data_IF_223073601059
#
_entry.id   IF_223073601059
#
_cell.length_a   1.000
_cell.length_b   1.000
_cell.length_c   1.000
_cell.angle_alpha   90.00
_cell.angle_beta   90.00
_cell.angle_gamma   90.00
#
_symmetry.space_group_name_H-M   'P 1'
#
loop_
_entity.id
_entity.type
_entity.pdbx_description
1 polymer ?
#
# COMPACT_ATOMS: atom_id res chain seq x y z
N UNK A 1 -6.17 8.10 -26.53
CA UNK A 1 -5.14 8.73 -25.87
C UNK A 1 -3.46 8.56 -26.09
N UNK A 2 -2.79 8.93 -26.29
CA UNK A 2 -1.22 8.14 -26.00
C UNK A 2 -0.70 8.75 -24.39
N UNK A 3 -0.36 8.09 -23.33
CA UNK A 3 -0.06 8.42 -22.51
C UNK A 3 2.03 7.95 -22.62
N UNK A 4 2.48 9.05 -22.38
CA UNK A 4 3.92 8.81 -22.05
C UNK A 4 4.58 8.98 -20.61
N UNK A 5 5.54 7.85 -20.49
CA UNK A 5 5.70 7.64 -18.91
C UNK A 5 6.86 7.86 -19.02
N UNK A 6 7.29 9.12 -18.34
CA UNK A 6 8.61 9.67 -18.53
C UNK A 6 9.28 9.91 -16.94
N UNK A 7 9.98 8.37 -17.13
CA UNK A 7 11.22 8.76 -16.39
C UNK A 7 11.22 7.22 -15.07
N UNK A 8 10.30 6.50 -15.64
CA UNK A 8 10.33 5.45 -14.68
C UNK A 8 11.50 4.24 -15.10
N UNK A 9 12.57 4.22 -13.59
CA UNK A 9 13.28 3.51 -13.65
C UNK A 9 14.29 4.06 -14.23
N UNK A 10 15.31 4.27 -15.49
CA UNK A 10 16.09 4.03 -16.04
C UNK A 10 16.58 5.02 -17.19
N UNK A 11 16.71 6.46 -17.15
CA UNK A 11 17.25 7.02 -17.76
C UNK A 11 19.07 7.11 -17.22
N UNK A 12 19.48 6.21 -18.03
CA UNK A 12 21.07 5.56 -17.79
C UNK A 12 21.85 6.73 -17.67
N UNK A 13 21.91 8.12 -17.77
CA UNK A 13 22.53 8.98 -17.88
C UNK A 13 22.78 9.71 -16.38
N UNK A 14 21.31 10.08 -15.73
CA UNK A 14 21.08 10.75 -14.92
C UNK A 14 20.36 9.48 -13.40
N UNK A 15 21.15 8.40 -13.23
CA UNK A 15 20.54 8.06 -13.18
C UNK A 15 20.95 7.52 -11.18
N UNK A 16 20.99 7.70 -10.55
CA UNK A 16 21.43 8.14 -8.85
C UNK A 16 21.51 9.04 -8.09
N UNK A 17 20.70 10.05 -7.75
CA UNK A 17 20.31 10.76 -7.05
C UNK A 17 21.88 10.51 -6.25
N UNK A 18 21.99 9.27 -5.24
CA UNK A 18 22.88 9.02 -4.32
C UNK A 18 24.43 9.08 -4.89
N UNK A 19 24.60 8.57 -6.40
CA UNK A 19 26.17 8.51 -6.56
C UNK A 19 26.69 9.90 -7.81
N UNK A 20 25.24 10.54 -7.79
CA UNK A 20 25.78 11.97 -7.91
C UNK A 20 24.44 13.32 -7.25
N UNK A 21 25.59 14.13 -6.46
CA UNK A 21 25.38 14.86 -5.72
C UNK A 21 24.48 16.17 -6.11
N UNK A 22 23.90 16.16 -7.51
CA UNK A 22 23.44 17.01 -8.59
C UNK A 22 22.60 16.32 -9.63
N UNK A 23 22.38 15.40 -9.21
CA UNK A 23 22.04 14.54 -11.13
C UNK A 23 22.62 14.63 -11.91
N UNK A 24 23.86 14.89 -12.05
CA UNK A 24 25.06 15.05 -12.71
C UNK A 24 25.46 13.99 -13.09
N UNK A 25 25.53 13.31 -14.60
CA UNK A 25 26.21 12.46 -15.30
C UNK A 25 27.29 12.50 -15.81
N UNK A 26 28.16 11.43 -15.37
CA UNK A 26 29.52 11.09 -16.12
C UNK A 26 29.41 11.38 -17.73
N UNK A 27 28.07 11.35 -18.21
CA UNK A 27 27.80 10.81 -19.64
C UNK A 27 28.26 12.43 -20.29
N UNK A 28 29.09 12.53 -21.27
CA UNK A 28 29.98 13.81 -21.50
C UNK A 28 28.70 14.35 -22.62
N UNK A 29 27.86 13.93 -23.07
CA UNK A 29 26.66 14.17 -23.92
C UNK A 29 25.43 14.55 -23.25
N UNK A 30 25.22 14.49 -21.98
CA UNK A 30 24.46 14.67 -21.13
C UNK A 30 24.79 15.61 -19.89
N UNK A 31 26.03 15.87 -19.82
CA UNK A 31 26.96 16.62 -18.95
C UNK A 31 26.63 18.60 -18.79
N UNK A 32 25.94 18.90 -17.88
CA UNK A 32 25.52 20.18 -18.11
C UNK A 32 24.04 20.55 -18.43
N UNK A 33 23.49 19.32 -18.40
CA UNK A 33 22.14 19.09 -19.08
C UNK A 33 21.02 19.06 -17.47
N UNK A 34 19.63 19.24 -17.48
CA UNK A 34 18.65 19.18 -16.57
C UNK A 34 18.37 17.65 -17.16
N UNK A 35 17.95 17.22 -15.77
CA UNK A 35 17.27 15.77 -16.23
C UNK A 35 15.81 15.87 -16.44
N UNK A 36 14.85 16.86 -15.32
CA UNK A 36 13.32 17.06 -16.29
C UNK A 36 13.76 18.23 -17.82
N UNK A 37 14.80 18.57 -18.01
CA UNK A 37 14.69 19.26 -19.24
C UNK A 37 14.71 17.70 -20.33
N UNK A 38 15.29 16.92 -20.20
CA UNK A 38 15.97 15.97 -21.36
C UNK A 38 14.33 14.88 -21.23
N UNK A 39 14.30 15.09 -20.16
CA UNK A 39 12.60 14.24 -20.31
C UNK A 39 11.41 15.01 -20.48
N UNK A 40 11.45 16.17 -20.69
CA UNK A 40 10.29 16.88 -21.49
C UNK A 40 11.11 16.89 -23.02
N UNK A 41 11.95 16.95 -23.58
CA UNK A 41 12.61 17.19 -24.75
C UNK A 41 12.23 15.48 -25.28
N UNK A 42 12.44 14.54 -24.47
CA UNK A 42 12.31 13.30 -25.12
C UNK A 42 10.43 13.33 -25.11
N UNK A 43 9.87 13.66 -24.68
CA UNK A 43 8.02 13.82 -24.25
C UNK A 43 7.37 14.33 -25.51
N UNK A 44 8.43 15.18 -25.86
CA UNK A 44 8.23 16.59 -26.57
C UNK A 44 8.64 15.95 -28.15
N UNK A 45 9.55 15.12 -28.29
CA UNK A 45 9.67 14.61 -29.84
C UNK A 45 8.30 13.36 -30.11
N UNK A 46 8.33 12.55 -29.58
CA UNK A 46 7.37 11.62 -29.68
C UNK A 46 6.00 12.42 -29.69
N UNK A 47 5.61 13.49 -28.70
CA UNK A 47 4.17 14.44 -29.51
C UNK A 47 4.51 14.80 -30.95
N UNK A 48 5.66 15.29 -31.00
CA UNK A 48 6.10 15.57 -32.42
C UNK A 48 5.57 14.59 -33.51
N UNK A 49 5.97 13.24 -33.41
CA UNK A 49 6.04 11.95 -34.30
C UNK A 49 4.15 12.13 -34.30
N UNK A 50 3.88 11.45 -32.36
CA UNK A 50 2.16 11.20 -33.02
C UNK A 50 1.77 12.55 -33.59
N UNK A 51 1.86 13.49 -33.46
CA UNK A 51 1.17 14.82 -34.55
C UNK A 51 1.15 14.15 -36.19
N UNK A 52 2.70 13.88 -36.68
CA UNK A 52 2.88 13.42 -37.72
C UNK A 52 2.07 12.75 -38.42
N UNK A 53 1.36 12.11 -37.74
CA UNK A 53 0.74 10.43 -38.24
C UNK A 53 -0.89 10.89 -38.44
N UNK A 54 -1.39 12.49 -38.47
CA UNK A 54 -2.47 13.28 -38.57
C UNK A 54 -3.63 12.91 -37.99
N UNK A 55 -3.30 12.37 -36.60
CA UNK A 55 -4.21 12.13 -35.28
C UNK A 55 -4.20 13.17 -34.39
N UNK A 56 -5.63 13.51 -34.15
CA UNK A 56 -5.81 14.73 -33.26
C UNK A 56 -6.18 13.85 -31.72
N UNK A 57 -5.03 12.58 -31.52
CA UNK A 57 -5.47 12.08 -30.64
C UNK A 57 -4.57 13.08 -29.33
N UNK A 58 -5.77 12.63 -28.11
CA UNK A 58 -5.20 13.58 -27.10
C UNK A 58 -3.64 13.19 -25.65
N UNK A 59 -2.52 13.46 -26.12
CA UNK A 59 -1.52 13.40 -25.48
C UNK A 59 -0.97 13.68 -23.89
N UNK A 60 -0.51 12.75 -23.32
CA UNK A 60 -0.93 12.76 -21.84
C UNK A 60 0.60 12.42 -21.40
N UNK A 61 1.56 13.28 -20.76
CA UNK A 61 2.83 13.05 -20.16
C UNK A 61 2.52 12.64 -18.76
N UNK A 62 3.33 11.74 -18.46
CA UNK A 62 3.31 11.18 -16.85
C UNK A 62 4.92 11.18 -16.47
N UNK A 63 5.03 12.30 -15.52
CA UNK A 63 6.36 12.22 -15.03
C UNK A 63 6.17 11.57 -13.59
N UNK A 64 5.94 9.76 -13.74
CA UNK A 64 6.28 8.85 -13.30
C UNK A 64 7.56 8.88 -12.26
N UNK A 65 8.46 8.24 -11.32
CA UNK A 65 9.26 7.97 -10.77
C UNK A 65 9.78 9.02 -11.22
N UNK A 66 10.44 10.77 -11.30
CA UNK A 66 10.77 11.98 -11.57
C UNK A 66 11.25 12.03 -10.32
N UNK A 67 10.87 11.78 -9.33
CA UNK A 67 12.27 11.82 -8.17
C UNK A 67 13.21 11.26 -7.94
N UNK A 68 13.15 10.14 -8.58
CA UNK A 68 14.84 9.90 -8.39
C UNK A 68 15.51 10.85 -9.35
N UNK A 69 15.47 11.06 -10.35
CA UNK A 69 15.94 11.92 -11.44
C UNK A 69 15.61 13.55 -11.08
N UNK A 70 14.62 14.36 -10.98
CA UNK A 70 14.16 15.61 -10.77
C UNK A 70 14.99 16.04 -9.10
N UNK A 71 16.00 15.97 -8.53
CA UNK A 71 16.55 15.81 -7.09
C UNK A 71 16.80 17.48 -6.43
N UNK A 72 16.63 17.78 -7.55
CA UNK A 72 16.87 19.88 -7.68
C UNK A 72 15.92 20.57 -7.96
N UNK A 73 14.56 19.75 -8.68
CA UNK A 73 13.43 20.52 -8.61
C UNK A 73 12.48 20.00 -7.96
N UNK A 74 12.04 21.25 -7.01
CA UNK A 74 11.48 20.16 -5.61
C UNK A 74 9.97 19.57 -6.06
N UNK A 75 9.62 19.52 -7.19
CA UNK A 75 8.13 19.83 -7.50
C UNK A 75 8.10 19.58 -8.62
N UNK A 76 8.94 19.16 -9.79
CA UNK A 76 9.15 18.73 -11.09
C UNK A 76 8.60 19.45 -11.67
N UNK A 77 8.45 20.87 -11.57
CA UNK A 77 7.71 22.14 -12.04
C UNK A 77 8.82 22.88 -13.77
N UNK A 78 9.97 22.15 -13.50
CA UNK A 78 10.96 22.63 -14.59
C UNK A 78 10.56 21.61 -15.70
N UNK A 79 10.23 19.93 -15.65
CA UNK A 79 9.60 19.30 -16.40
C UNK A 79 8.64 19.59 -17.49
N UNK A 80 7.54 20.09 -16.12
CA UNK A 80 5.98 20.79 -16.76
C UNK A 80 6.56 22.10 -17.86
N UNK A 81 6.88 22.78 -17.16
CA UNK A 81 7.34 23.62 -18.20
C UNK A 81 7.82 23.51 -19.70
N UNK A 82 8.57 22.59 -19.64
CA UNK A 82 9.10 22.62 -20.49
C UNK A 82 8.48 21.63 -21.86
N UNK A 83 7.42 21.61 -21.51
CA UNK A 83 6.48 20.45 -22.68
C UNK A 83 5.76 21.08 -23.73
N UNK A 84 5.96 20.64 -24.59
CA UNK A 84 5.02 21.55 -25.78
C UNK A 84 2.95 21.67 -25.23
N UNK A 85 2.88 22.89 -25.68
CA UNK A 85 1.40 23.10 -25.51
C UNK A 85 0.34 22.09 -25.76
N UNK A 86 0.59 21.27 -26.75
CA UNK A 86 -0.30 20.32 -27.30
C UNK A 86 -0.15 19.07 -26.17
N UNK A 87 0.37 18.91 -25.14
CA UNK A 87 0.53 17.96 -23.99
C UNK A 87 0.19 17.63 -23.00
N UNK A 88 -0.59 17.03 -22.24
CA UNK A 88 -1.62 17.62 -21.12
C UNK A 88 -0.28 16.89 -19.98
N UNK A 89 -0.28 17.12 -18.64
CA UNK A 89 0.26 16.52 -17.92
C UNK A 89 -0.82 15.53 -16.96
N UNK A 90 -0.15 14.32 -16.51
CA UNK A 90 -0.92 13.65 -15.97
C UNK A 90 0.18 13.73 -14.26
N UNK A 91 -0.59 13.70 -13.24
CA UNK A 91 0.59 13.42 -12.03
C UNK A 91 0.02 12.79 -11.02
N UNK A 92 0.82 12.10 -9.98
CA UNK A 92 0.41 11.59 -9.12
C UNK A 92 -0.66 12.54 -8.09
N UNK A 93 -1.83 11.75 -7.13
CA UNK A 93 -2.25 12.97 -6.88
C UNK A 93 -2.36 12.80 -5.55
N UNK A 94 -1.80 11.96 -5.16
CA UNK A 94 -1.19 11.26 -3.24
C UNK A 94 -0.37 10.62 -3.64
N UNK A 95 1.24 11.42 -4.02
CA UNK A 95 2.02 10.70 -3.76
C UNK A 95 3.49 11.36 -3.07
N UNK A 96 4.55 10.91 -3.16
CA UNK A 96 5.82 11.76 -2.54
C UNK A 96 5.65 12.30 -1.28
N UNK A 97 4.95 12.21 -0.59
CA UNK A 97 4.37 13.67 0.57
C UNK A 97 4.63 13.33 2.20
N UNK A 98 4.71 13.96 3.19
CA UNK A 98 4.54 13.15 4.48
C UNK A 98 3.20 12.74 4.87
N UNK A 99 2.68 12.07 5.79
CA UNK A 99 1.36 11.70 6.21
C UNK A 99 1.09 13.10 7.31
N UNK A 100 0.06 13.69 7.35
CA UNK A 100 -0.34 14.91 8.13
C UNK A 100 -1.07 14.38 9.28
N UNK A 101 -1.88 13.40 9.36
CA UNK A 101 -2.36 12.27 10.06
C UNK A 101 -1.92 12.00 11.43
N UNK A 102 -2.55 11.57 12.01
CA UNK A 102 -2.22 10.43 14.20
C UNK A 102 -1.18 9.93 13.50
N UNK A 103 -0.64 9.10 12.23
CA UNK A 103 0.36 8.78 12.01
C UNK A 103 1.75 9.66 11.17
N UNK A 104 1.62 11.05 11.52
CA UNK A 104 2.10 11.75 10.98
C UNK A 104 3.62 11.74 11.02
N UNK A 105 4.27 12.92 10.26
CA UNK A 105 5.65 12.85 10.72
C UNK A 105 6.68 11.83 9.70
N UNK A 106 5.63 11.02 8.97
CA UNK A 106 6.53 9.73 8.32
C UNK A 106 6.49 10.05 6.45
N UNK A 107 7.22 9.43 5.85
CA UNK A 107 7.19 9.74 4.80
C UNK A 107 6.28 8.52 3.87
N UNK A 108 5.87 8.54 3.01
CA UNK A 108 4.62 7.56 2.32
C UNK A 108 4.65 7.81 0.95
N UNK A 109 5.06 6.66 0.21
CA UNK A 109 4.71 6.29 -1.07
C UNK A 109 3.22 6.82 -2.00
N UNK A 110 3.34 6.89 -2.81
CA UNK A 110 2.28 6.95 -3.79
C UNK A 110 1.21 5.56 -3.86
N UNK A 111 0.26 5.47 -4.35
CA UNK A 111 -0.53 3.96 -4.02
C UNK A 111 -1.42 4.14 -3.31
N UNK A 112 -1.69 5.02 -2.10
CA UNK A 112 -2.17 4.94 -1.17
C UNK A 112 -3.31 5.54 -0.96
N UNK A 113 -3.88 5.11 0.05
CA UNK A 113 -5.72 6.05 0.37
C UNK A 113 -5.65 6.59 1.68
N UNK A 114 -4.29 6.40 2.73
CA UNK A 114 -3.98 6.84 4.06
C UNK A 114 -3.89 8.40 3.62
N UNK A 115 -3.36 9.04 2.40
CA UNK A 115 -3.49 10.47 2.18
C UNK A 115 -4.21 10.89 1.08
N UNK A 116 -5.20 11.56 1.68
CA UNK A 116 -6.40 11.66 0.54
C UNK A 116 -6.14 12.66 -0.67
N UNK A 117 -4.62 13.29 -0.75
CA UNK A 117 -4.27 14.64 -1.29
C UNK A 117 -5.43 16.49 -1.68
N UNK A 118 -4.81 16.81 -2.39
CA UNK A 118 -3.39 16.37 -3.08
C UNK A 118 -2.47 16.44 -2.51
N UNK A 119 -1.44 16.02 -2.97
CA UNK A 119 0.43 16.17 -2.45
C UNK A 119 1.10 17.57 -2.53
N UNK A 120 1.97 17.73 -1.60
CA UNK A 120 2.56 18.67 -2.05
C UNK A 120 3.02 18.97 -3.36
N UNK A 121 3.55 17.68 -4.54
CA UNK A 121 3.73 17.87 -5.66
C UNK A 121 2.88 17.96 -6.61
N UNK A 122 1.91 17.03 -6.29
CA UNK A 122 0.81 17.39 -7.54
C UNK A 122 0.06 18.95 -7.39
N UNK A 123 0.14 19.59 -5.71
CA UNK A 123 -0.37 21.18 -6.32
C UNK A 123 0.55 22.22 -6.64
N UNK A 124 1.87 22.06 -6.65
CA UNK A 124 2.94 22.46 -7.64
C UNK A 124 2.80 22.36 -8.76
N UNK A 125 2.45 21.28 -9.38
CA UNK A 125 2.38 20.81 -10.81
C UNK A 125 1.43 21.25 -11.77
N UNK A 126 -0.14 21.08 -10.71
CA UNK A 126 -1.27 21.62 -10.79
C UNK A 126 -0.86 23.32 -11.08
N UNK A 127 -0.19 23.95 -10.39
CA UNK A 127 -0.35 25.21 -10.33
C UNK A 127 -0.04 25.99 -11.52
N UNK A 128 1.61 25.19 -11.63
CA UNK A 128 2.55 25.41 -13.29
C UNK A 128 1.45 24.94 -14.00
N UNK A 129 0.42 24.20 -14.15
CA UNK A 129 -0.02 23.81 -15.55
C UNK A 129 -1.12 25.05 -15.29
N UNK A 130 -1.83 25.56 -14.09
CA UNK A 130 -2.94 26.81 -14.89
C UNK A 130 -2.08 27.98 -15.03
N UNK A 131 -1.06 28.27 -14.93
CA UNK A 131 0.01 29.40 -15.16
C UNK A 131 0.19 29.63 -16.71
N UNK A 132 0.07 28.07 -17.29
CA UNK A 132 0.98 27.96 -18.93
C UNK A 132 -1.31 27.47 -19.29
N UNK A 133 -2.34 27.63 -18.82
CA UNK A 133 -3.48 27.43 -18.96
C UNK A 133 -3.36 26.11 -19.82
N UNK A 134 -2.62 25.06 -19.04
CA UNK A 134 -3.29 23.78 -19.63
C UNK A 134 -3.41 23.04 -18.35
N UNK A 135 -4.55 21.78 -18.81
CA UNK A 135 -5.31 21.19 -17.90
C UNK A 135 -4.36 19.98 -17.41
N UNK A 136 -4.43 19.55 -16.18
CA UNK A 136 -3.88 18.64 -15.44
C UNK A 136 -4.40 17.14 -14.96
N UNK A 137 -4.40 15.97 -15.08
CA UNK A 137 -4.66 14.98 -15.06
C UNK A 137 -4.01 14.30 -13.98
N UNK A 138 -5.10 13.55 -13.37
CA UNK A 138 -4.56 12.97 -11.88
C UNK A 138 -4.27 11.49 -12.25
N UNK A 139 -3.49 10.91 -11.78
CA UNK A 139 -3.42 9.37 -11.40
C UNK A 139 -4.06 8.71 -9.63
N UNK A 140 -4.72 7.90 -10.01
CA UNK A 140 -4.80 7.65 -8.18
C UNK A 140 -5.26 6.27 -8.91
N UNK A 141 -5.21 5.49 -7.59
CA UNK A 141 -5.64 3.87 -7.49
C UNK A 141 -6.83 3.85 -6.65
N UNK A 142 -7.82 2.56 -6.79
CA UNK A 142 -9.05 2.57 -6.51
C UNK A 142 -9.24 1.18 -6.07
N UNK A 143 -8.49 0.48 -6.36
CA UNK A 143 -8.39 -1.26 -5.64
C UNK A 143 -7.75 -1.58 -4.92
N UNK A 144 -6.83 -1.97 -4.86
CA UNK A 144 -5.83 -2.45 -4.03
C UNK A 144 -5.05 -1.23 -4.24
N UNK A 145 -4.08 -0.98 -2.62
CA UNK A 145 -3.13 -0.30 -2.35
C UNK A 145 -1.79 -0.82 -1.80
N UNK A 146 -0.97 -0.32 -1.74
CA UNK A 146 0.21 -0.72 -1.04
C UNK A 146 -0.05 -1.67 0.48
N UNK A 147 -0.90 -0.59 1.09
CA UNK A 147 -1.54 -0.43 2.16
C UNK A 147 -1.95 -2.13 2.43
N UNK A 148 -2.96 -2.66 1.91
CA UNK A 148 -3.45 -4.12 1.79
C UNK A 148 -3.46 -4.40 0.32
N UNK A 149 -2.22 -4.77 -0.59
CA UNK A 149 -2.33 -5.76 -1.93
C UNK A 149 -2.67 -6.61 -2.10
N UNK A 150 -2.59 -7.54 -1.10
CA UNK A 150 -3.55 -8.83 -0.94
C UNK A 150 -5.27 -8.89 -1.27
N UNK A 151 -5.73 -7.34 -0.49
CA UNK A 151 -6.99 -7.21 -1.14
C UNK A 151 -7.50 -7.04 -2.69
N UNK A 152 -9.25 -7.23 -3.04
CA UNK A 152 -9.06 -6.77 -3.95
C UNK A 152 -9.40 -5.41 -4.22
N UNK A 153 -9.60 -4.76 -2.93
CA UNK A 153 -10.04 -3.57 -2.74
C UNK A 153 -10.00 -2.84 -1.22
N UNK A 154 -9.78 -1.78 -0.57
CA UNK A 154 -10.29 -1.72 0.55
C UNK A 154 -11.44 -0.77 0.75
N UNK A 155 -12.28 -1.30 1.96
CA UNK A 155 -13.73 -1.28 1.99
C UNK A 155 -13.87 0.26 3.10
N UNK A 156 -13.42 1.40 2.29
CA UNK A 156 -12.99 2.91 2.49
C UNK A 156 -13.47 3.77 1.68
N UNK A 157 -15.12 3.63 1.42
CA UNK A 157 -15.32 4.78 0.28
C UNK A 157 -15.82 5.80 0.49
N UNK A 158 -15.59 6.25 1.71
CA UNK A 158 -15.47 7.93 2.18
C UNK A 158 -14.36 8.59 1.97
N UNK A 159 -12.95 7.65 2.54
CA UNK A 159 -11.91 8.12 1.80
C UNK A 159 -12.12 8.44 0.64
N UNK A 160 -12.31 7.63 -0.57
CA UNK A 160 -12.40 7.89 -2.28
C UNK A 160 -13.10 8.69 -2.32
N UNK A 161 -14.64 8.75 -1.50
CA UNK A 161 -15.08 10.50 -1.68
C UNK A 161 -14.34 11.64 -1.65
N UNK A 162 -13.77 11.55 -0.45
CA UNK A 162 -13.51 13.03 -0.08
C UNK A 162 -11.94 13.27 -1.18
N UNK A 163 -11.24 12.23 -1.73
CA UNK A 163 -10.38 12.40 -2.30
C UNK A 163 -10.83 12.77 -3.88
N UNK A 164 -12.00 12.30 -4.70
CA UNK A 164 -12.48 12.80 -5.61
C UNK A 164 -13.00 14.22 -5.33
N UNK A 165 -13.53 14.46 -3.95
CA UNK A 165 -13.45 16.01 -3.75
C UNK A 165 -12.35 17.03 -3.79
N UNK A 166 -11.67 16.55 -3.28
CA UNK A 166 -10.22 16.92 -3.47
C UNK A 166 -10.17 17.16 -5.40
N UNK A 167 -9.77 16.48 -5.55
CA UNK A 167 -9.55 16.27 -7.08
C UNK A 167 -10.17 17.13 -8.27
N UNK A 168 -11.61 17.14 -7.67
CA UNK A 168 -12.85 18.33 -8.27
C UNK A 168 -12.24 20.10 -7.70
N UNK A 169 -12.00 20.10 -6.98
CA UNK A 169 -11.75 21.11 -5.88
C UNK A 169 -10.12 21.93 -6.19
N UNK A 170 -9.27 20.34 -6.67
CA UNK A 170 -8.12 21.33 -7.59
C UNK A 170 -7.91 21.41 -8.94
N UNK A 171 -9.03 21.21 -9.45
CA UNK A 171 -9.26 21.82 -11.18
C UNK A 171 -9.22 20.31 -11.87
N UNK A 172 -8.89 19.27 -11.16
CA UNK A 172 -8.44 18.25 -12.05
C UNK A 172 -9.51 17.76 -13.21
N UNK A 173 -8.56 18.04 -14.30
CA UNK A 173 -9.74 17.60 -15.63
C UNK A 173 -10.47 16.17 -16.21
N UNK A 174 -9.32 15.65 -15.45
CA UNK A 174 -9.59 13.87 -15.77
C UNK A 174 -9.01 12.95 -14.54
N UNK A 175 -8.87 11.88 -14.96
CA UNK A 175 -8.03 10.84 -14.01
C UNK A 175 -8.18 9.41 -14.46
N UNK A 176 -6.63 8.73 -14.63
CA UNK A 176 -6.64 7.17 -14.53
C UNK A 176 -7.25 6.96 -13.22
N UNK A 177 -8.23 6.07 -13.10
CA UNK A 177 -8.43 5.28 -11.86
C UNK A 177 -7.87 4.31 -11.51
N UNK A 178 -7.12 3.77 -11.97
CA UNK A 178 -6.55 2.13 -11.93
C UNK A 178 -4.89 2.44 -12.69
N UNK A 179 -3.70 2.04 -12.40
CA UNK A 179 -2.75 2.02 -12.83
C UNK A 179 -1.98 0.33 -12.82
N UNK A 180 -2.85 -0.38 -11.60
CA UNK A 180 -2.69 -2.12 -11.41
C UNK A 180 -3.54 -2.85 -12.16
N UNK A 181 -2.76 -3.97 -12.53
CA UNK A 181 -3.51 -4.71 -13.61
C UNK A 181 -4.36 -6.00 -13.42
N UNK A 182 -5.31 -5.45 -11.72
CA UNK A 182 -6.13 -6.47 -11.72
C UNK A 182 -7.41 -6.26 -12.76
N UNK A 183 -7.94 -5.32 -12.93
CA UNK A 183 -9.04 -4.95 -13.96
C UNK A 183 -9.94 -4.71 -12.83
N UNK A 184 -11.34 -4.77 -13.07
CA UNK A 184 -12.35 -4.05 -12.52
C UNK A 184 -12.81 -5.24 -11.58
N UNK A 185 -12.93 -4.53 -10.45
CA UNK A 185 -13.79 -6.09 -8.93
C UNK A 185 -14.78 -5.57 -8.76
N UNK A 186 -15.49 -4.47 -9.72
CA UNK A 186 -17.36 -4.03 -9.26
C UNK A 186 -16.79 -3.95 -8.13
N UNK A 187 -16.15 -3.01 -6.86
CA UNK A 187 -16.05 -3.07 -5.55
C UNK A 187 -16.78 -1.28 -5.44
N UNK A 188 -17.60 -1.53 -3.79
CA UNK A 188 -17.89 -0.08 -4.07
C UNK A 188 -17.41 1.38 -4.16
N UNK A 189 -15.70 1.70 -3.78
CA UNK A 189 -14.86 1.92 -4.28
C UNK A 189 -15.06 2.98 -5.71
N UNK A 190 -14.52 1.70 -6.49
CA UNK A 190 -14.68 1.84 -8.05
C UNK A 190 -15.97 2.45 -8.71
N UNK A 191 -16.85 1.74 -8.29
CA UNK A 191 -18.55 2.48 -8.70
C UNK A 191 -18.64 3.51 -8.24
N UNK A 192 -18.45 3.86 -6.86
CA UNK A 192 -18.33 5.50 -6.20
C UNK A 192 -17.58 6.07 -7.85
N UNK A 193 -16.50 6.18 -7.91
CA UNK A 193 -15.53 6.76 -9.02
C UNK A 193 -16.21 7.13 -10.53
N UNK A 194 -16.90 6.00 -10.74
CA UNK A 194 -17.87 6.01 -12.18
C UNK A 194 -18.95 7.46 -11.75
N UNK A 195 -19.53 6.70 -10.93
CA UNK A 195 -21.26 7.37 -10.70
C UNK A 195 -20.79 9.16 -10.38
N UNK A 196 -19.69 9.03 -9.61
CA UNK A 196 -19.12 10.54 -9.20
C UNK A 196 -18.54 11.30 -10.56
N UNK A 197 -18.65 10.78 -11.44
CA UNK A 197 -18.32 11.60 -12.89
C UNK A 197 -19.59 11.94 -13.62
N UNK A 198 -20.71 11.49 -13.15
CA UNK A 198 -22.04 11.22 -13.74
C UNK A 198 -22.52 12.18 -12.91
N UNK A 199 -23.07 11.97 -11.55
CA UNK A 199 -23.97 12.08 -10.88
C UNK A 199 -23.64 13.53 -9.80
N UNK A 200 -22.34 13.84 -10.16
CA UNK A 200 -21.97 15.42 -9.21
C UNK A 200 -22.56 15.14 -7.86
N UNK A 201 -22.75 14.21 -7.03
CA UNK A 201 -23.48 14.34 -6.06
C UNK A 201 -22.99 12.78 -5.44
N UNK A 202 -21.48 12.05 -5.20
CA UNK A 202 -20.62 11.81 -4.37
C UNK A 202 -21.28 10.87 -3.26
N UNK A 203 -22.52 11.74 -2.25
CA UNK A 203 -23.29 11.00 -1.19
C UNK A 203 -24.26 10.28 -1.80
N UNK A 204 -25.09 10.79 -3.12
CA UNK A 204 -25.79 10.01 -3.47
C UNK A 204 -25.68 8.67 -4.48
N UNK A 205 -24.26 8.90 -5.00
CA UNK A 205 -23.27 7.56 -5.44
C UNK A 205 -23.32 6.57 -4.21
N UNK A 206 -23.24 6.68 -3.02
CA UNK A 206 -22.56 5.44 -2.01
C UNK A 206 -24.02 5.42 -1.33
N UNK A 207 -25.30 6.18 -1.63
CA UNK A 207 -26.67 5.40 -0.93
C UNK A 207 -27.16 4.45 -1.81
N UNK A 208 -26.61 4.70 -3.25
CA UNK A 208 -27.40 3.71 -4.48
C UNK A 208 -26.51 2.68 -4.11
N UNK A 209 -25.35 2.77 -3.93
CA UNK A 209 -24.42 1.23 -4.26
C UNK A 209 -25.10 0.59 -3.01
N UNK A 210 -25.26 0.81 -1.70
CA UNK A 210 -25.54 0.07 -0.32
C UNK A 210 -27.55 0.04 -0.76
N UNK A 211 -28.06 0.58 -1.74
CA UNK A 211 -29.38 0.64 -2.12
C UNK A 211 -29.20 -1.21 -2.69
N UNK A 212 -28.16 -1.10 -4.24
CA UNK A 212 -28.57 -1.92 -5.04
C UNK A 212 -27.72 -2.95 -4.75
N UNK A 213 -26.43 -2.98 -4.01
CA UNK A 213 -25.75 -4.51 -3.83
C UNK A 213 -26.19 -5.04 -2.36
N UNK A 214 -26.44 -3.89 -1.81
CA UNK A 214 -26.94 -5.13 -0.41
C UNK A 214 -28.42 -4.85 0.37
N UNK A 215 -29.13 -4.71 -0.97
CA UNK A 215 -30.57 -4.78 -0.72
C UNK A 215 -30.97 -3.88 0.60
N UNK A 216 -30.69 -2.99 0.81
CA UNK A 216 -30.53 -2.59 1.90
C UNK A 216 -31.93 -0.82 1.59
N UNK A 217 -32.76 -0.70 2.90
CA UNK A 217 -33.96 -0.17 3.01
C UNK A 217 -33.11 0.95 3.26
N UNK A 218 -34.04 2.67 3.49
CA UNK A 218 -33.07 4.03 3.81
C UNK A 218 -32.26 3.85 5.31
N UNK A 219 -33.05 3.12 6.36
CA UNK A 219 -32.23 2.85 7.67
C UNK A 219 -30.94 2.12 7.54
N UNK A 220 -30.67 1.33 7.14
CA UNK A 220 -29.69 -0.02 6.55
C UNK A 220 -28.81 0.72 5.76
N UNK A 221 -29.23 1.69 4.79
CA UNK A 221 -28.17 1.86 3.71
C UNK A 221 -27.61 3.23 4.74
N UNK A 222 -28.01 4.17 6.22
CA UNK A 222 -27.34 5.22 6.91
C UNK A 222 -26.25 4.14 7.93
N UNK A 223 -26.73 3.18 7.94
CA UNK A 223 -26.17 2.49 9.01
C UNK A 223 -24.90 2.07 8.33
N UNK A 224 -25.07 1.30 7.38
CA UNK A 224 -23.48 1.33 6.42
C UNK A 224 -22.73 1.78 6.29
N UNK A 225 -23.23 3.46 5.56
CA UNK A 225 -22.15 4.44 6.11
C UNK A 225 -21.50 4.84 7.01
N UNK A 226 -22.61 4.85 8.01
CA UNK A 226 -22.00 5.23 9.39
C UNK A 226 -20.54 3.97 9.61
N UNK A 227 -21.05 2.68 9.37
CA UNK A 227 -20.09 2.09 9.48
C UNK A 227 -19.27 2.00 8.87
N UNK A 228 -18.99 2.15 7.68
CA UNK A 228 -17.89 2.83 6.57
C UNK A 228 -17.15 3.96 6.85
N UNK A 229 -18.01 4.58 7.63
CA UNK A 229 -16.94 6.29 8.08
C UNK A 229 -16.16 5.67 9.37
N UNK A 230 -17.01 4.88 10.12
CA UNK A 230 -16.14 4.24 11.29
C UNK A 230 -14.73 3.75 10.74
N UNK A 231 -14.76 2.80 9.72
CA UNK A 231 -13.78 2.27 9.09
C UNK A 231 -12.67 3.20 8.57
N UNK A 232 -13.21 4.45 7.99
CA UNK A 232 -12.27 5.30 7.30
C UNK A 232 -11.37 5.88 8.36
N UNK A 233 -12.52 6.69 8.96
CA UNK A 233 -11.68 6.84 10.87
C UNK A 233 -10.52 6.30 11.10
N UNK A 234 -10.79 4.88 11.66
CA UNK A 234 -9.51 3.88 11.91
C UNK A 234 -8.63 4.40 10.97
N UNK A 235 -8.51 4.18 9.42
CA UNK A 235 -7.47 4.51 8.91
C UNK A 235 -6.67 4.98 9.34
N UNK A 236 -7.15 5.98 9.36
CA UNK A 236 -6.52 7.65 9.67
C UNK A 236 -5.17 7.49 10.77
N UNK A 237 -5.58 6.06 11.67
CA UNK A 237 -4.24 5.36 12.76
C UNK A 237 -3.43 4.26 11.85
N UNK A 238 -3.78 3.98 10.65
CA UNK A 238 -2.86 2.95 10.27
C UNK A 238 -1.82 3.41 9.71
N UNK A 239 -0.55 2.89 10.50
CA UNK A 239 0.89 2.93 10.44
C UNK A 239 1.52 2.73 8.95
N UNK A 240 1.06 3.88 8.02
CA UNK A 240 1.32 3.51 6.90
C UNK A 240 2.80 4.35 6.33
N UNK A 241 3.59 3.72 5.88
CA UNK A 241 5.17 4.91 5.44
C UNK A 241 5.64 4.00 4.19
N UNK A 242 6.70 5.24 3.90
CA UNK A 242 7.42 4.49 2.93
C UNK A 242 8.45 3.25 2.71
N UNK A 243 8.53 2.85 3.97
CA UNK A 243 9.03 1.63 4.07
C UNK A 243 8.45 0.35 4.44
N UNK A 244 6.87 1.20 4.43
CA UNK A 244 6.21 -0.35 4.13
C UNK A 244 5.47 -0.51 2.67
N UNK A 245 5.70 0.53 2.05
CA UNK A 245 5.26 0.47 0.53
C UNK A 245 6.42 0.65 -0.09
N UNK A 246 7.98 1.20 0.51
CA UNK A 246 8.95 1.12 -0.43
C UNK A 246 9.78 0.58 -1.54
N UNK A 247 10.21 0.65 -1.84
CA UNK A 247 11.29 0.54 -3.34
C UNK A 247 12.12 -1.06 -3.15
N UNK A 248 12.74 -0.96 -1.56
CA UNK A 248 13.33 -1.73 -1.35
C UNK A 248 13.13 -2.82 -0.41
N UNK A 249 12.16 -2.62 0.58
CA UNK A 249 12.05 -3.18 2.09
C UNK A 249 10.65 -3.36 2.36
N UNK A 250 9.76 -2.25 1.18
CA UNK A 250 8.21 -2.00 1.96
C UNK A 250 7.05 -3.37 1.78
N UNK A 251 6.65 -2.79 0.85
CA UNK A 251 5.22 -3.93 0.60
C UNK A 251 5.70 -5.11 0.33
N UNK A 252 6.93 -5.72 -0.11
CA UNK A 252 6.74 -7.34 -0.22
C UNK A 252 7.88 -7.70 0.48
N UNK A 253 8.10 -7.05 2.06
CA UNK A 253 8.49 -7.85 2.99
C UNK A 253 7.57 -8.04 4.41
N UNK A 254 8.07 -8.61 5.28
CA UNK A 254 6.84 -8.79 6.51
C UNK A 254 5.84 -9.18 6.17
N UNK A 255 5.19 -9.07 7.42
CA UNK A 255 3.60 -8.92 7.80
C UNK A 255 3.07 -8.15 6.81
N UNK A 256 3.67 -6.82 6.41
CA UNK A 256 2.69 -6.23 5.51
C UNK A 256 2.43 -7.04 4.03
N UNK A 257 3.33 -7.76 3.99
CA UNK A 257 3.53 -8.63 2.32
C UNK A 257 2.17 -9.65 2.62
N UNK A 258 3.04 -10.38 3.30
CA UNK A 258 1.92 -11.88 3.74
C UNK A 258 0.89 -11.74 4.55
N UNK A 259 0.22 -10.15 5.26
CA UNK A 259 -1.00 -10.20 5.75
C UNK A 259 -1.33 -11.54 6.88
N UNK A 260 -2.39 -12.02 6.89
CA UNK A 260 -2.86 -12.93 7.77
C UNK A 260 -2.14 -14.45 7.76
N UNK A 261 -1.12 -14.58 6.54
CA UNK A 261 -0.31 -15.98 6.55
C UNK A 261 0.72 -15.62 6.79
N UNK A 262 1.32 -14.67 7.29
CA UNK A 262 2.84 -14.22 7.94
C UNK A 262 3.06 -15.19 9.17
N UNK A 263 4.48 -15.89 8.82
CA UNK A 263 5.13 -16.84 10.07
C UNK A 263 5.13 -15.90 11.58
N UNK A 264 4.79 -17.09 12.74
CA UNK A 264 6.05 -16.57 13.40
C UNK A 264 6.94 -17.24 13.95
N UNK A 265 8.41 -16.96 13.54
CA UNK A 265 9.42 -17.48 13.88
C UNK A 265 10.38 -17.44 14.88
N UNK A 266 10.81 -18.96 15.40
CA UNK A 266 11.51 -18.16 17.04
C UNK A 266 12.99 -18.33 16.74
N UNK A 267 13.36 -19.66 15.68
CA UNK A 267 14.57 -19.73 15.57
C UNK A 267 14.99 -19.10 14.04
N UNK A 268 15.61 -18.31 13.86
CA UNK A 268 15.99 -18.26 12.50
C UNK A 268 16.76 -19.56 11.54
N UNK A 269 17.13 -20.20 11.88
CA UNK A 269 17.59 -21.64 11.45
C UNK A 269 16.37 -22.08 10.65
N UNK A 270 15.28 -22.30 10.88
CA UNK A 270 14.13 -22.76 11.07
C UNK A 270 13.69 -22.31 9.96
N UNK A 271 13.44 -21.41 9.98
CA UNK A 271 13.11 -20.36 8.79
C UNK A 271 13.64 -21.00 7.47
N UNK A 272 15.21 -21.58 7.19
CA UNK A 272 15.10 -22.23 5.77
C UNK A 272 14.31 -23.54 5.48
N UNK A 273 13.41 -24.15 6.64
CA UNK A 273 12.59 -25.24 6.06
C UNK A 273 10.79 -24.82 6.02
N UNK A 274 11.05 -23.44 5.93
CA UNK A 274 9.28 -23.54 5.81
C UNK A 274 9.48 -23.11 3.99
N UNK A 275 8.39 -23.43 3.72
CA UNK A 275 7.84 -23.84 2.26
C UNK A 275 8.10 -23.04 2.06
N UNK A 276 8.35 -23.26 0.43
CA UNK A 276 9.01 -21.93 -1.30
C UNK A 276 8.61 -20.62 -1.14
N UNK A 277 6.96 -21.25 -0.44
CA UNK A 277 6.61 -19.65 -0.61
C UNK A 277 6.38 -18.48 0.37
N UNK A 278 6.71 -19.16 1.43
CA UNK A 278 7.51 -18.23 2.60
C UNK A 278 8.46 -18.04 2.14
N UNK A 279 9.69 -18.83 1.76
CA UNK A 279 11.02 -18.50 1.20
C UNK A 279 10.82 -17.17 0.36
N UNK A 280 10.40 -17.70 -0.34
CA UNK A 280 10.04 -16.12 -1.98
C UNK A 280 9.46 -14.72 -1.45
N UNK A 281 8.60 -15.10 -0.15
CA UNK A 281 8.42 -14.03 0.02
C UNK A 281 8.93 -12.77 1.33
N UNK A 282 10.25 -13.45 1.49
CA UNK A 282 11.11 -12.96 2.33
C UNK A 282 11.84 -11.75 1.70
N UNK A 283 11.85 -11.23 0.38
CA UNK A 283 12.71 -10.70 0.24
C UNK A 283 13.36 -11.27 -1.09
N UNK A 284 12.42 -11.08 -2.17
CA UNK A 284 13.18 -11.70 -3.14
C UNK A 284 14.74 -12.16 -3.18
N UNK A 285 15.17 -12.98 -3.62
CA UNK A 285 16.65 -13.63 -3.34
C UNK A 285 16.61 -12.86 -4.94
N UNK A 286 15.79 -12.09 -5.62
CA UNK A 286 16.04 -11.39 -7.13
C UNK A 286 16.81 -9.97 -6.92
N UNK A 287 16.23 -9.50 -5.70
CA UNK A 287 16.34 -8.05 -4.98
C UNK A 287 17.70 -8.22 -4.89
N UNK A 288 18.15 -9.23 -4.11
CA UNK A 288 19.69 -9.14 -3.53
C UNK A 288 20.53 -10.14 -5.23
N UNK A 289 21.16 -9.35 -5.45
CA UNK A 289 22.38 -10.01 -6.28
C UNK A 289 22.93 -11.32 -5.89
N UNK A 290 22.77 -11.99 -4.91
CA UNK A 290 22.80 -13.11 -4.80
C UNK A 290 22.11 -13.81 -3.45
N UNK A 291 22.03 -15.30 -3.57
CA UNK A 291 21.27 -16.20 -2.05
C UNK A 291 22.61 -15.75 -1.33
N UNK A 292 24.08 -15.72 -1.24
CA UNK A 292 25.16 -15.05 -0.28
C UNK A 292 25.29 -13.88 0.37
N UNK A 293 24.68 -13.15 -0.67
CA UNK A 293 24.33 -11.60 -0.37
C UNK A 293 23.36 -11.43 1.12
N UNK A 294 22.46 -12.47 0.68
CA UNK A 294 21.21 -12.75 1.47
C UNK A 294 21.13 -13.01 2.77
N UNK A 295 21.62 -14.39 2.62
CA UNK A 295 22.51 -15.04 4.02
C UNK A 295 23.65 -14.35 4.79
N UNK A 296 24.55 -13.58 3.92
CA UNK A 296 25.42 -12.39 4.75
C UNK A 296 24.42 -11.53 5.47
N UNK A 297 23.48 -10.63 5.25
CA UNK A 297 22.65 -9.98 5.48
C UNK A 297 22.08 -10.83 6.71
N UNK A 298 21.43 -11.92 6.18
CA UNK A 298 20.58 -12.33 7.86
C UNK A 298 21.53 -12.52 8.97
N UNK A 299 22.89 -13.48 8.38
CA UNK A 299 24.13 -13.17 9.69
C UNK A 299 24.50 -11.93 10.36
N UNK A 300 24.63 -11.05 9.69
CA UNK A 300 24.80 -10.00 10.26
C UNK A 300 23.84 -8.88 11.19
N UNK A 301 22.60 -9.21 10.54
CA UNK A 301 21.33 -9.03 11.23
C UNK A 301 21.08 -9.14 12.71
N UNK A 302 21.74 -10.27 13.16
CA UNK A 302 21.72 -11.15 14.23
C UNK A 302 20.29 -12.20 14.26
N UNK A 303 19.73 -12.45 15.01
CA UNK A 303 18.59 -13.52 15.01
C UNK A 303 17.31 -12.25 14.54
N UNK A 304 17.47 -10.91 15.13
CA UNK A 304 16.47 -9.93 14.21
C UNK A 304 15.93 -10.33 12.80
N UNK A 305 14.69 -11.07 12.70
CA UNK A 305 14.20 -10.67 11.47
C UNK A 305 13.96 -9.11 11.07
N UNK A 306 15.07 -9.01 10.57
CA UNK A 306 15.22 -7.66 10.00
C UNK A 306 14.25 -6.41 9.42
N UNK A 307 13.19 -7.87 8.43
CA UNK A 307 12.14 -7.43 7.32
C UNK A 307 11.03 -7.09 8.40
N UNK A 308 10.64 -7.65 9.87
CA UNK A 308 9.78 -7.72 10.46
C UNK A 308 9.17 -6.61 11.54
N UNK A 309 10.96 -6.15 11.51
CA UNK A 309 10.76 -4.66 12.79
C UNK A 309 11.22 -3.56 11.85
N UNK A 310 11.17 -4.26 10.67
CA UNK A 310 11.72 -2.58 10.05
C UNK A 310 10.22 -1.93 9.55
N UNK A 311 9.03 -2.12 9.60
CA UNK A 311 7.78 -1.53 9.11
C UNK A 311 8.06 -0.49 10.55
N UNK A 312 8.30 -0.63 11.91
CA UNK A 312 8.48 0.23 13.25
C UNK A 312 9.26 1.20 12.81
N UNK A 313 10.38 1.35 11.97
CA UNK A 313 11.47 2.10 12.54
C UNK A 313 11.23 3.69 12.09
N UNK A 314 10.24 4.18 11.30
CA UNK A 314 9.84 5.18 10.81
C UNK A 314 8.91 5.94 12.10
N UNK A 315 8.39 4.93 12.98
CA UNK A 315 7.31 5.38 13.67
C UNK A 315 8.48 5.20 14.84
N UNK A 316 9.02 4.35 15.66
CA UNK A 316 9.55 3.56 16.69
C UNK A 316 8.60 2.86 17.00
N UNK A 317 9.21 1.84 17.88
CA UNK A 317 8.47 0.77 18.25
C UNK A 317 7.22 0.82 18.90
N UNK A 318 6.90 1.84 20.62
CA UNK A 318 6.11 2.04 20.78
C UNK A 318 4.99 2.70 20.17
N UNK A 319 4.97 3.99 18.81
CA UNK A 319 4.17 4.41 18.52
C UNK A 319 3.35 3.55 17.63
N UNK A 320 4.43 2.51 16.89
CA UNK A 320 3.77 1.43 15.77
C UNK A 320 2.78 0.82 16.51
N UNK A 321 3.32 0.34 17.58
CA UNK A 321 1.97 -0.25 18.41
C UNK A 321 1.03 0.34 19.06
N UNK A 322 0.84 1.35 19.58
CA UNK A 322 0.11 2.00 20.14
C UNK A 322 -1.34 2.96 18.38
N UNK A 323 -0.31 2.93 17.20
CA UNK A 323 -1.17 3.48 15.78
C UNK A 323 -2.19 1.99 15.47
N UNK A 324 -1.70 1.57 15.80
CA UNK A 324 -2.21 -0.61 15.47
C UNK A 324 -3.60 -0.58 16.29
N UNK A 325 -3.16 -0.42 17.62
CA UNK A 325 -4.32 -0.14 18.91
C UNK A 325 -5.29 0.65 18.57
N UNK A 326 -5.39 1.79 18.06
CA UNK A 326 -6.06 2.67 17.64
C UNK A 326 -6.52 2.30 16.85
N UNK A 327 -6.15 1.83 15.45
CA UNK A 327 -6.63 1.83 14.49
C UNK A 327 -7.59 0.25 14.48
N UNK A 328 -7.17 -0.75 14.50
CA UNK A 328 -7.80 -1.54 15.31
C UNK A 328 -8.90 -1.49 16.28
N UNK A 329 -8.97 -1.03 17.37
CA UNK A 329 -10.22 -0.90 18.42
C UNK A 329 -11.21 -0.20 17.49
N UNK A 330 -10.68 0.56 16.60
CA UNK A 330 -11.73 1.56 16.11
C UNK A 330 -12.54 0.49 14.85
N UNK A 331 -11.51 0.09 14.23
CA UNK A 331 -11.64 -1.04 13.36
C UNK A 331 -13.11 -2.01 13.43
N UNK A 332 -12.65 -2.43 14.75
CA UNK A 332 -13.79 -3.69 15.20
C UNK A 332 -15.05 -2.97 15.37
N UNK A 333 -15.14 -1.92 16.21
CA UNK A 333 -16.19 -1.03 16.24
C UNK A 333 -17.31 -0.63 14.78
N UNK A 334 -16.26 -0.42 13.58
CA UNK A 334 -17.09 -0.25 12.69
C UNK A 334 -17.33 -1.67 11.97
N UNK A 335 -16.65 -2.69 12.16
CA UNK A 335 -16.61 -3.96 11.67
C UNK A 335 -17.73 -4.57 12.08
N UNK A 336 -18.06 -4.59 13.49
CA UNK A 336 -19.28 -5.54 14.23
C UNK A 336 -20.68 -4.72 13.62
N UNK A 337 -21.08 -3.09 13.73
CA UNK A 337 -21.75 -2.60 12.81
C UNK A 337 -22.18 -3.17 11.84
N UNK A 338 -21.16 -3.04 10.82
CA UNK A 338 -21.01 -3.48 9.42
C UNK A 338 -21.84 -5.25 9.10
N UNK A 339 -21.38 -5.68 10.36
CA UNK A 339 -21.66 -7.24 10.18
C UNK A 339 -23.34 -7.40 10.76
N UNK A 340 -24.04 -6.07 11.80
CA UNK A 340 -25.17 -6.51 11.91
C UNK A 340 -25.95 -6.03 11.03
N UNK A 341 -25.07 -5.28 9.96
CA UNK A 341 -26.21 -4.91 9.10
C UNK A 341 -26.44 -5.58 7.67
N UNK A 342 -25.27 -6.40 7.43
CA UNK A 342 -24.65 -6.68 6.07
C UNK A 342 -25.10 -8.77 6.05
N UNK A 343 -24.80 -9.54 7.58
CA UNK A 343 -24.83 -10.68 7.54
C UNK A 343 -26.16 -10.96 6.97
N UNK A 344 -26.00 -11.95 6.35
CA UNK A 344 -27.01 -13.01 5.46
C UNK A 344 -27.47 -12.33 4.31
N UNK A 345 -27.46 -11.16 3.98
CA UNK A 345 -28.33 -10.31 2.87
C UNK A 345 -27.40 -10.44 1.79
N UNK A 346 -27.30 -11.56 1.47
CA UNK A 346 -26.30 -12.07 -0.15
C UNK A 346 -24.60 -11.74 -0.54
N UNK A 347 -24.96 -12.53 -1.71
CA UNK A 347 -22.96 -12.67 -1.68
C UNK A 347 -22.39 -11.25 -1.81
N UNK A 348 -23.01 -10.35 -2.29
CA UNK A 348 -22.02 -9.09 -2.12
C UNK A 348 -21.59 -8.37 -0.81
N UNK A 349 -22.47 -8.72 -0.25
CA UNK A 349 -22.55 -8.31 1.62
C UNK A 349 -21.39 -9.31 2.03
N UNK A 350 -21.49 -10.04 2.20
CA UNK A 350 -20.56 -11.20 2.37
C UNK A 350 -19.23 -11.16 2.16
N UNK A 351 -19.01 -10.59 0.89
CA UNK A 351 -17.83 -10.30 0.61
C UNK A 351 -17.40 -9.19 1.14
N UNK A 352 -18.37 -8.26 0.98
CA UNK A 352 -17.47 -6.90 1.63
C UNK A 352 -17.54 -6.93 3.39
N UNK A 353 -17.96 -7.98 3.81
CA UNK A 353 -17.39 -8.40 5.20
C UNK A 353 -16.83 -9.38 5.55
N UNK A 354 -15.83 -9.96 4.22
CA UNK A 354 -15.02 -10.95 4.41
C UNK A 354 -13.77 -9.96 3.93
N UNK A 355 -13.74 -9.57 3.32
CA UNK A 355 -12.92 -8.21 2.93
C UNK A 355 -12.63 -7.16 4.69
N UNK A 356 -13.59 -6.94 5.06
CA UNK A 356 -13.35 -5.92 6.88
C UNK A 356 -12.67 -6.92 7.39
N UNK A 357 -13.20 -8.26 7.68
CA UNK A 357 -12.94 -9.35 8.67
C UNK A 357 -10.94 -9.80 8.63
N UNK A 358 -11.10 -9.62 7.30
CA UNK A 358 -9.37 -9.90 6.57
C UNK A 358 -8.53 -9.02 6.85
N UNK A 359 -9.11 -7.47 6.65
CA UNK A 359 -7.98 -6.11 7.30
C UNK A 359 -7.97 -6.15 9.71
N UNK A 360 -9.06 -6.87 9.97
CA UNK A 360 -8.68 -7.28 11.33
C UNK A 360 -7.86 -8.01 11.33
N UNK A 361 -7.93 -9.19 10.62
CA UNK A 361 -6.90 -10.17 11.34
C UNK A 361 -5.63 -10.07 10.70
N UNK A 362 -5.29 -8.85 9.72
CA UNK A 362 -3.62 -8.47 9.23
C UNK A 362 -3.51 -7.48 9.91
N UNK A 363 -4.19 -6.59 10.72
CA UNK A 363 -3.77 -5.69 11.98
C UNK A 363 -3.81 -6.22 13.20
N UNK A 364 -4.54 -7.66 13.44
CA UNK A 364 -4.04 -8.36 14.54
C UNK A 364 -2.80 -9.19 14.47
N UNK A 365 -2.21 -9.95 12.98
CA UNK A 365 -0.86 -10.28 12.46
C UNK A 365 0.55 -9.27 12.93
N UNK A 366 -0.19 -8.26 12.38
CA UNK A 366 0.71 -6.91 12.43
C UNK A 366 1.21 -6.47 13.92
N UNK A 367 0.63 -6.56 15.14
CA UNK A 367 0.49 -6.49 16.16
C UNK A 367 1.23 -7.37 16.88
N UNK A 368 0.61 -9.02 16.66
CA UNK A 368 0.83 -10.01 17.21
C UNK A 368 2.79 -10.52 16.75
N UNK A 369 3.44 -9.99 15.18
CA UNK A 369 4.50 -10.63 15.12
C UNK A 369 5.43 -9.43 15.66
N UNK A 370 5.04 -7.71 15.51
CA UNK A 370 5.88 -7.06 16.39
C UNK A 370 6.35 -7.37 17.73
N UNK A 371 5.20 -7.69 18.42
CA UNK A 371 5.11 -7.98 19.79
C UNK A 371 5.65 -9.65 20.20
N UNK A 372 5.76 -10.63 19.49
CA UNK A 372 6.76 -11.79 19.21
C UNK A 372 8.32 -11.48 19.22
N UNK A 373 8.28 -10.76 17.53
CA UNK A 373 10.03 -10.65 17.85
C UNK A 373 10.91 -9.89 18.91
N UNK A 374 9.80 -8.75 19.32
CA UNK A 374 10.16 -8.04 20.58
C UNK A 374 10.53 -8.50 21.77
N UNK A 375 9.32 -9.92 22.22
CA UNK A 375 9.32 -10.37 23.66
C UNK A 375 10.50 -11.53 22.93
N UNK A 376 10.85 -12.17 21.97
CA UNK A 376 12.12 -13.24 21.33
C UNK A 376 13.49 -12.58 21.50
N UNK A 377 13.79 -10.88 21.05
CA UNK A 377 14.71 -10.82 21.54
C UNK A 377 15.09 -10.03 22.59
N UNK A 378 13.60 -9.97 23.61
CA UNK A 378 14.41 -10.01 25.12
C UNK A 378 14.66 -10.84 25.75
N UNK A 379 13.40 -12.49 25.29
CA UNK A 379 14.58 -13.57 25.86
C UNK A 379 15.52 -14.13 25.78
N UNK A 380 16.46 -13.57 24.60
CA UNK A 380 17.73 -13.62 24.27
C UNK A 380 18.44 -13.70 24.92
N UNK A 381 18.33 -12.29 25.65
CA UNK A 381 19.15 -11.50 26.73
C UNK A 381 18.80 -11.72 28.10
N UNK A 382 18.36 -12.88 28.23
CA UNK A 382 17.14 -13.19 29.54
C UNK A 382 17.99 -14.32 29.71
N UNK A 383 18.47 -14.23 31.21
CA UNK A 383 19.66 -15.62 31.82
C UNK A 383 18.28 -17.39 32.42
N UNK A 384 19.05 -17.86 31.23
CA UNK A 384 18.51 -19.17 31.01
C UNK A 384 17.94 -20.05 32.53
N UNK A 385 16.50 -20.66 32.30
CA UNK A 385 16.03 -20.64 33.78
C UNK A 385 15.89 -19.33 34.97
N UNK A 386 15.81 -18.56 34.91
CA UNK A 386 15.44 -17.56 35.23
C UNK A 386 13.82 -17.56 35.68
N UNK A 387 13.06 -17.23 36.31
CA UNK A 387 11.76 -16.69 36.96
C UNK A 387 11.74 -15.66 35.17
N UNK A 388 12.05 -14.87 35.11
CA UNK A 388 11.92 -14.24 34.17
C UNK A 388 12.23 -14.57 32.90
N UNK A 389 13.17 -15.43 32.57
CA UNK A 389 12.79 -16.62 31.57
C UNK A 389 11.52 -17.19 31.17
N UNK A 390 11.11 -17.99 32.16
CA UNK A 390 9.92 -18.38 31.97
C UNK A 390 8.96 -18.07 32.01
N UNK A 391 8.52 -16.49 32.14
CA UNK A 391 7.57 -15.40 32.11
C UNK A 391 7.59 -15.10 30.75
N UNK A 392 8.72 -14.80 30.00
CA UNK A 392 8.85 -14.28 28.39
C UNK A 392 8.40 -15.35 27.51
N UNK A 393 8.63 -16.95 28.29
CA UNK A 393 8.51 -18.06 27.77
C UNK A 393 6.51 -18.11 27.13
N UNK A 394 6.08 -17.85 28.67
CA UNK A 394 4.44 -17.93 28.59
C UNK A 394 3.80 -16.49 27.70
N UNK A 395 5.04 -15.58 27.72
CA UNK A 395 4.53 -14.38 27.15
C UNK A 395 4.02 -14.85 24.98
N UNK A 396 5.48 -15.36 24.89
CA UNK A 396 5.58 -15.92 23.26
C UNK A 396 4.94 -16.84 23.18
N UNK A 397 4.21 -17.75 24.07
CA UNK A 397 3.52 -18.92 23.74
C UNK A 397 1.92 -18.49 23.75
N UNK A 398 1.20 -17.16 24.65
CA UNK A 398 0.62 -16.69 24.30
C UNK A 398 0.15 -15.88 22.57
N UNK A 399 1.30 -15.50 22.46
CA UNK A 399 1.32 -14.32 21.36
C UNK A 399 0.65 -15.60 19.91
N UNK A 400 1.64 -16.71 20.00
CA UNK A 400 1.19 -17.58 19.34
C UNK A 400 0.14 -18.26 19.54
N UNK A 401 -0.41 -18.69 20.54
CA UNK A 401 -1.84 -19.01 20.41
C UNK A 401 -2.64 -17.80 19.60
N UNK A 402 -2.34 -16.76 20.54
CA UNK A 402 -3.36 -15.44 20.13
C UNK A 402 -3.31 -15.48 17.99
N UNK A 403 -2.20 -15.90 17.87
CA UNK A 403 -2.43 -15.67 16.51
C UNK A 403 -2.66 -17.08 15.60
N UNK A 404 -2.06 -18.33 16.16
CA UNK A 404 -2.74 -19.32 15.64
C UNK A 404 -4.67 -19.00 15.23
N UNK A 405 -5.57 -18.25 16.80
CA UNK A 405 -6.80 -18.43 16.58
C UNK A 405 -7.46 -17.41 15.38
N UNK A 406 -6.21 -16.28 15.34
CA UNK A 406 -6.73 -15.45 14.26
C UNK A 406 -6.65 -16.06 12.85
N UNK A 407 -5.62 -16.80 12.87
CA UNK A 407 -5.71 -17.77 11.23
C UNK A 407 -6.35 -18.30 11.13
N UNK A 408 -6.98 -19.18 12.02
CA UNK A 408 -8.32 -20.27 12.24
C UNK A 408 -9.51 -19.22 11.43
N UNK A 409 -9.81 -18.46 12.54
CA UNK A 409 -10.70 -17.42 11.94
C UNK A 409 -11.23 -17.16 9.85
N UNK A 410 -9.61 -16.89 9.59
CA UNK A 410 -9.87 -16.21 8.39
C UNK A 410 -9.53 -17.45 7.42
N UNK A 411 -9.73 -18.56 7.54
CA UNK A 411 -9.83 -19.75 6.33
C UNK A 411 -11.03 -19.88 5.74
N UNK A 412 -12.44 -19.93 6.53
CA UNK A 412 -14.04 -19.73 6.29
C UNK A 412 -13.61 -18.17 5.31
N UNK A 413 -12.89 -17.53 5.21
CA UNK A 413 -13.16 -16.03 4.68
C UNK A 413 -12.56 -16.42 3.10
N UNK A 414 -11.26 -16.82 3.01
CA UNK A 414 -10.02 -17.57 2.11
C UNK A 414 -11.20 -18.42 1.04
N UNK A 415 -11.83 -19.35 1.78
CA UNK A 415 -12.25 -20.20 0.89
C UNK A 415 -14.02 -19.93 -0.16
N UNK A 416 -14.37 -18.69 0.78
CA UNK A 416 -15.57 -17.64 0.18
C UNK A 416 -15.02 -17.42 -0.68
N UNK A 417 -13.79 -16.40 -0.62
CA UNK A 417 -13.66 -15.55 -1.82
C UNK A 417 -11.71 -15.52 -2.12
N UNK A 418 -11.65 -16.53 -2.92
CA UNK A 418 -10.76 -16.38 -3.64
C UNK A 418 -9.60 -15.10 -4.57
N UNK A 419 -10.65 -14.00 -4.21
CA UNK A 419 -10.12 -12.67 -4.70
C UNK A 419 -9.05 -12.35 -3.85
N UNK A 420 -9.46 -12.75 -2.29
CA UNK A 420 -8.59 -12.33 -1.35
C UNK A 420 -7.09 -13.10 -1.17
N UNK A 421 -5.77 -12.71 -0.85
CA UNK A 421 -4.64 -13.03 -1.05
C UNK A 421 -4.00 -13.16 -2.41
N UNK A 422 -4.81 -12.77 -3.46
CA UNK A 422 -4.24 -12.38 -4.92
C UNK A 422 -3.29 -10.62 -5.09
N UNK A 423 -2.14 -10.60 -4.84
CA UNK A 423 -1.14 -9.80 -5.32
C UNK A 423 -1.03 -9.21 -6.72
N UNK A 424 -1.53 -8.13 -6.48
CA UNK A 424 -1.39 -7.51 -8.17
C UNK A 424 -0.50 -7.58 -9.07
N UNK A 425 0.80 -7.69 -8.80
CA UNK A 425 1.72 -7.84 -9.50
C UNK A 425 2.53 -9.13 -9.75
N UNK A 426 1.76 -10.24 -8.86
CA UNK A 426 3.21 -11.40 -8.01
C UNK A 426 1.73 -12.46 -8.43
N UNK A 427 0.60 -12.54 -8.53
CA UNK A 427 -0.05 -13.58 -8.59
C UNK A 427 -0.83 -13.97 -7.68
N UNK A 428 -0.69 -15.22 -6.77
CA UNK A 428 -1.14 -15.61 -5.31
C UNK A 428 -0.19 -15.04 -4.55
N UNK A 429 -0.34 -13.96 -3.14
CA UNK A 429 0.66 -14.32 -2.38
C UNK A 429 0.55 -14.69 -1.40
N UNK A 430 -0.95 -15.47 -0.99
CA UNK A 430 -1.27 -16.55 0.06
C UNK A 430 -2.73 -16.50 -0.12
N UNK A 431 -3.08 -18.28 -0.03
CA UNK A 431 -4.70 -18.78 -0.20
C UNK A 431 -4.50 -19.52 1.33
N UNK A 432 -5.94 -20.22 1.74
CA UNK A 432 -5.83 -20.73 2.11
C UNK A 432 -4.95 -22.25 3.23
N UNK A 433 -3.93 -22.92 2.12
CA UNK A 433 -3.51 -23.51 2.12
C UNK A 433 -2.24 -23.28 3.12
N UNK A 434 -1.47 -21.98 2.46
CA UNK A 434 -0.20 -20.98 3.17
C UNK A 434 -1.04 -20.78 4.90
N UNK A 435 -2.16 -20.27 5.06
CA UNK A 435 -2.73 -19.93 6.31
C UNK A 435 -2.48 -21.37 7.31
N UNK A 436 -2.88 -22.28 6.63
CA UNK A 436 -3.01 -23.77 6.92
C UNK A 436 -1.61 -24.22 7.69
N UNK A 437 -0.82 -23.58 6.45
CA UNK A 437 1.00 -24.23 7.20
C UNK A 437 1.65 -23.07 8.09
N UNK A 438 1.04 -22.15 7.71
CA UNK A 438 1.30 -20.96 9.30
C UNK A 438 0.82 -21.52 10.24
N UNK A 439 -0.39 -21.98 10.70
CA UNK A 439 -0.91 -22.52 11.74
C UNK A 439 -0.34 -23.47 12.53
N UNK A 440 0.20 -24.54 11.40
CA UNK A 440 1.41 -25.49 11.68
C UNK A 440 2.66 -25.20 12.27
N UNK A 441 2.86 -24.22 11.53
CA UNK A 441 4.21 -23.65 12.04
C UNK A 441 4.12 -22.82 13.19
N UNK A 442 3.26 -22.11 13.48
CA UNK A 442 2.58 -21.10 14.76
C UNK A 442 2.63 -22.14 15.63
N UNK A 443 1.87 -23.40 15.64
CA UNK A 443 1.51 -24.50 16.63
C UNK A 443 3.32 -25.23 17.41
N UNK A 444 3.99 -25.57 16.33
CA UNK A 444 5.37 -26.05 15.89
C UNK A 444 6.42 -24.78 17.03
N UNK A 445 6.25 -23.88 16.87
CA UNK A 445 6.92 -22.81 17.49
C UNK A 445 6.44 -22.42 19.30
N UNK A 446 5.26 -22.73 19.33
CA UNK A 446 4.51 -22.51 20.82
C UNK A 446 4.64 -24.18 21.61
N UNK A 447 4.78 -25.49 21.08
CA UNK A 447 4.48 -26.93 21.79
C UNK A 447 6.09 -27.18 21.61
N UNK A 448 7.18 -26.79 20.57
CA UNK A 448 7.99 -27.48 20.50
C UNK A 448 9.59 -26.80 20.47
N UNK A 449 9.75 -25.62 19.97
CA UNK A 449 10.17 -24.70 19.80
C UNK A 449 10.64 -24.25 20.89
N UNK A 450 9.81 -23.50 21.39
CA UNK A 450 10.01 -22.95 22.62
C UNK A 450 9.94 -23.92 24.01
N UNK A 451 11.17 -23.02 24.57
CA UNK A 451 11.87 -24.11 26.06
C UNK A 451 10.83 -24.16 27.11
#
# INVERSE_FOLDING_TARGET
GVMIIGGECFYHCFTRPAESANGNTNCPHCQGKSPSGEVARLVNRVAAAVKKTGTHKALYAWPYSAWIWSSQDPAEVEWVSGLDANVSVMSNFDGYDENVGPGGGVRFFDYNITCIGPSTTFARQAAQCRKMNRPVFSKVETCTTPEAFFLPYLPLPQRWQARLEAMKATGVAGFIGQWRFFGMNASPPEELQYRAIWEKDSGKALETICRRDFLLDTDGVQETLAAWQMLSDAWEYFPYSAMTSGERAGYMRGPFYLGPAHPLIFDVQDSYNLPLSFRLLRGDAKEFASPEEFEELQRKAKPRYVSDLLVTLPFGLERYLELLRQCRSQWQAGRERLRSILSGRGERAERELGIVETIDSHLRTLENVVKFYQARDVLQNTACGSEEFRKRIEVLQKIATDEIANAERMLPVLEADPRIGYGYCYGPVYDAEMVRAKIAQCRFVRDEELP
#
